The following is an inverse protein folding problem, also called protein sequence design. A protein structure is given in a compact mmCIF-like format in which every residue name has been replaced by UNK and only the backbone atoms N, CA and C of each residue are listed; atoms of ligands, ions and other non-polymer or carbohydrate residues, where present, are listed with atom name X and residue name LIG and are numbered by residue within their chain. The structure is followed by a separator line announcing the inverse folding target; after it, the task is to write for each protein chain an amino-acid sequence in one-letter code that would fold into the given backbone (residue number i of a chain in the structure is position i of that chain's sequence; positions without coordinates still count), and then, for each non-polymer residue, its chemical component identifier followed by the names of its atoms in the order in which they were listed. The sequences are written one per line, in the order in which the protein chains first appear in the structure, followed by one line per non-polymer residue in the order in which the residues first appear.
data_IF_391056186207
#
_entry.id   IF_391056186207
#
_cell.length_a   1.000
_cell.length_b   1.000
_cell.length_c   1.000
_cell.angle_alpha   90.00
_cell.angle_beta   90.00
_cell.angle_gamma   90.00
#
_symmetry.space_group_name_H-M   'P 1'
#
loop_
_entity.id
_entity.type
_entity.pdbx_description
1 polymer ?
#
# COMPACT_ATOMS: atom_id res chain seq x y z
N UNK A 1 -14.78 10.00 -7.13
CA UNK A 1 -14.76 8.68 -6.33
C UNK A 1 -13.43 8.76 -6.13
N UNK A 2 -13.33 8.47 -5.12
CA UNK A 2 -11.77 7.78 -4.55
C UNK A 2 -11.88 6.11 -4.18
N UNK A 3 -10.80 5.46 -4.82
CA UNK A 3 -10.86 4.06 -4.26
C UNK A 3 -9.78 3.74 -3.58
N UNK A 4 -9.60 3.24 -2.80
CA UNK A 4 -8.20 3.48 -1.67
C UNK A 4 -8.13 2.03 -1.54
N UNK A 5 -6.33 1.35 -0.97
CA UNK A 5 -6.62 0.45 -0.28
C UNK A 5 -7.14 0.08 0.61
N UNK A 6 -7.73 -0.61 0.73
CA UNK A 6 -8.75 -1.60 2.52
C UNK A 6 -7.81 -1.95 3.17
N UNK A 7 -8.08 -2.14 4.32
CA UNK A 7 -7.53 -2.33 5.44
C UNK A 7 -6.18 -2.25 5.90
N UNK A 8 -5.36 -1.24 5.05
CA UNK A 8 -3.83 -0.29 5.55
C UNK A 8 -4.32 0.56 6.28
N UNK A 9 -3.28 1.44 6.86
CA UNK A 9 -3.29 3.15 7.36
C UNK A 9 -2.55 3.62 6.00
N UNK A 10 -2.16 3.01 4.95
CA UNK A 10 -1.53 3.94 3.74
C UNK A 10 -2.95 4.70 3.26
N UNK A 11 -3.69 3.18 2.47
CA UNK A 11 -4.80 3.70 1.96
C UNK A 11 -5.65 4.14 2.48
N UNK A 12 -6.13 3.94 3.74
CA UNK A 12 -7.02 5.23 4.64
C UNK A 12 -6.54 6.18 5.09
N UNK A 13 -4.88 6.64 5.23
CA UNK A 13 -4.48 7.71 5.20
C UNK A 13 -4.56 8.92 3.73
N UNK A 14 -4.98 7.56 2.73
CA UNK A 14 -4.55 8.68 1.26
C UNK A 14 -6.02 8.61 1.27
N UNK A 15 -7.29 8.21 1.19
CA UNK A 15 -8.38 8.36 1.61
C UNK A 15 -9.03 9.94 2.53
N UNK A 16 -8.34 9.77 3.07
CA UNK A 16 -8.24 10.53 4.65
C UNK A 16 -7.77 12.15 4.03
N UNK A 17 -6.68 11.90 3.01
CA UNK A 17 -6.22 13.17 2.53
C UNK A 17 -6.99 13.85 1.25
N UNK A 18 -7.63 12.58 0.47
CA UNK A 18 -8.55 13.14 -0.42
C UNK A 18 -9.82 13.15 0.04
N UNK A 19 -10.34 13.29 0.95
CA UNK A 19 -11.80 13.83 1.61
C UNK A 19 -11.50 15.28 2.20
N UNK A 20 -10.05 15.16 2.90
CA UNK A 20 -9.76 16.77 3.10
C UNK A 20 -9.55 17.51 2.01
N UNK A 21 -9.23 17.05 0.85
CA UNK A 21 -8.89 17.75 -0.19
C UNK A 21 -10.32 18.15 -0.92
N UNK A 22 -10.91 17.39 -0.93
CA UNK A 22 -12.28 17.48 -1.95
C UNK A 22 -13.73 17.21 -1.54
N UNK A 23 -13.94 17.40 -0.07
CA UNK A 23 -14.85 17.50 0.65
C UNK A 23 -16.08 15.89 0.70
N UNK A 24 -16.80 16.14 1.42
CA UNK A 24 -17.65 14.88 1.56
C UNK A 24 -18.77 14.80 0.50
N UNK A 25 -18.62 15.11 -0.72
CA UNK A 25 -18.86 14.82 -1.70
C UNK A 25 -18.25 13.55 -2.51
N UNK A 26 -17.33 13.00 -2.24
CA UNK A 26 -16.50 12.07 -2.70
C UNK A 26 -17.14 11.03 -2.32
N UNK A 27 -17.20 9.80 -3.29
CA UNK A 27 -17.62 8.47 -2.94
C UNK A 27 -16.32 7.53 -2.76
N UNK A 28 -16.47 6.86 -1.56
CA UNK A 28 -15.15 6.45 -0.83
C UNK A 28 -15.64 4.98 -1.16
N UNK A 29 -15.01 3.95 -1.45
CA UNK A 29 -15.05 2.83 -1.92
C UNK A 29 -13.32 1.88 -1.75
N UNK A 30 -13.69 1.15 -0.48
CA UNK A 30 -12.27 0.38 -0.49
C UNK A 30 -12.09 -0.47 -1.30
N UNK A 31 -10.68 -0.34 -2.14
CA UNK A 31 -10.28 -1.85 -3.16
C UNK A 31 -9.89 -2.71 -2.51
N UNK A 32 -9.99 -4.01 -3.05
CA UNK A 32 -9.37 -5.64 -2.56
C UNK A 32 -9.12 -6.27 -3.80
N UNK A 33 -7.68 -6.31 -3.96
CA UNK A 33 -6.92 -7.48 -4.98
C UNK A 33 -8.19 -8.72 -5.21
N UNK A 34 -8.31 -8.59 -6.66
CA UNK A 34 -8.90 -9.79 -7.48
C UNK A 34 -10.84 -9.33 -7.67
N UNK A 35 -11.36 -8.23 -6.46
CA UNK A 35 -12.40 -8.13 -6.93
C UNK A 35 -12.88 -7.41 -8.17
N UNK A 36 -14.11 -6.81 -8.83
CA UNK A 36 -14.16 -6.35 -9.95
C UNK A 36 -14.54 -4.86 -9.37
N UNK A 37 -13.94 -3.86 -10.16
CA UNK A 37 -14.15 -2.86 -9.58
C UNK A 37 -15.54 -1.78 -9.64
N UNK A 38 -15.70 -0.68 -8.82
CA UNK A 38 -16.79 -0.18 -8.54
C UNK A 38 -17.04 0.11 -10.37
N UNK A 39 -18.50 0.86 -9.89
CA UNK A 39 -19.26 1.59 -11.06
C UNK A 39 -18.65 2.96 -11.06
N UNK A 40 -17.91 3.33 -12.17
CA UNK A 40 -17.33 4.44 -12.47
C UNK A 40 -17.90 5.09 -13.49
N UNK A 41 -19.10 5.01 -13.99
CA UNK A 41 -19.71 5.44 -15.10
C UNK A 41 -19.37 6.99 -15.16
N UNK A 42 -19.10 7.60 -15.85
CA UNK A 42 -19.01 9.65 -15.72
C UNK A 42 -18.10 9.73 -14.34
N UNK A 43 -17.75 9.30 -13.98
CA UNK A 43 -16.90 9.47 -12.86
C UNK A 43 -15.80 10.14 -13.07
N UNK A 44 -15.23 11.06 -12.45
CA UNK A 44 -13.88 11.42 -11.56
C UNK A 44 -13.26 11.07 -11.09
N UNK A 45 -12.35 9.66 -10.93
CA UNK A 45 -12.01 8.55 -10.39
C UNK A 45 -10.41 8.71 -9.76
N UNK A 46 -9.89 8.91 -8.57
CA UNK A 46 -8.86 8.47 -7.64
C UNK A 46 -8.73 7.39 -6.81
N UNK A 47 -7.63 7.16 -7.90
CA UNK A 47 -7.18 5.47 -6.95
C UNK A 47 -5.88 6.13 -5.98
N UNK A 48 -6.02 5.70 -4.82
CA UNK A 48 -4.63 5.50 -3.62
C UNK A 48 -4.48 4.06 -3.32
N UNK A 49 -2.80 4.32 -3.64
CA UNK A 49 -2.38 3.30 -2.37
C UNK A 49 -2.47 2.02 -3.40
N UNK A 50 -3.18 1.44 -4.38
CA UNK A 50 -3.65 0.66 -4.96
C UNK A 50 -4.19 0.76 -6.76
N UNK A 51 -4.03 -0.19 -7.25
CA UNK A 51 -4.03 -0.42 -8.49
C UNK A 51 -4.86 -1.63 -9.04
N UNK A 52 -6.34 -1.68 -10.06
CA UNK A 52 -6.49 -2.72 -10.76
C UNK A 52 -5.41 -3.43 -11.64
N UNK A 53 -5.50 -4.63 -12.33
CA UNK A 53 -4.20 -4.78 -13.44
C UNK A 53 -5.07 -3.75 -14.47
N UNK A 54 -3.49 -4.05 -15.29
CA UNK A 54 -4.09 -2.80 -16.41
C UNK A 54 -5.02 -3.23 -17.46
N UNK A 55 -5.38 -4.45 -18.14
CA UNK A 55 -6.82 -4.91 -18.66
C UNK A 55 -7.86 -4.49 -18.24
N UNK A 56 -7.91 -4.40 -16.39
CA UNK A 56 -9.41 -3.73 -15.81
C UNK A 56 -9.47 -2.39 -15.53
N UNK A 57 -7.90 -1.27 -15.54
CA UNK A 57 -7.90 -0.13 -15.37
C UNK A 57 -8.24 0.58 -16.88
N UNK A 58 -7.99 0.18 -18.17
CA UNK A 58 -8.05 0.25 -19.21
C UNK A 58 -9.52 0.13 -19.70
N UNK A 59 -10.44 -0.88 -19.56
CA UNK A 59 -12.02 -0.93 -19.43
C UNK A 59 -12.34 0.04 -18.66
N UNK A 60 -12.22 0.39 -17.29
CA UNK A 60 -12.51 1.40 -16.64
C UNK A 60 -12.13 2.49 -17.46
N UNK A 61 -11.13 3.45 -17.89
CA UNK A 61 -11.02 4.44 -18.47
C UNK A 61 -11.65 4.81 -19.07
N UNK A 62 -12.48 4.20 -20.13
CA UNK A 62 -12.95 4.30 -21.20
C UNK A 62 -14.66 4.40 -20.79
N UNK A 63 -15.06 4.45 -19.31
CA UNK A 63 -16.64 4.16 -18.59
C UNK A 63 -16.54 6.00 -17.61
N UNK A 64 -14.76 6.00 -17.02
CA UNK A 64 -15.18 6.76 -16.40
C UNK A 64 -14.78 8.27 -17.14
N UNK A 65 -15.26 9.57 -16.51
CA UNK A 65 -15.02 10.73 -16.92
C UNK A 65 -13.38 11.00 -16.98
N UNK A 66 -12.83 10.76 -15.83
CA UNK A 66 -11.27 10.71 -16.12
C UNK A 66 -10.40 10.06 -14.78
N UNK A 67 -9.47 9.55 -14.57
CA UNK A 67 -8.85 8.56 -13.81
C UNK A 67 -7.48 9.31 -13.70
N UNK A 68 -7.08 9.18 -12.39
CA UNK A 68 -5.80 8.97 -11.54
C UNK A 68 -5.43 8.15 -10.84
N UNK A 69 -4.51 7.83 -10.84
CA UNK A 69 -3.35 6.39 -9.93
C UNK A 69 -2.64 7.35 -9.14
N UNK A 70 -2.33 7.36 -7.91
CA UNK A 70 -1.61 7.62 -7.09
C UNK A 70 -0.69 6.54 -6.02
N UNK A 71 0.09 5.81 -6.81
CA UNK A 71 0.63 4.06 -6.09
C UNK A 71 1.87 4.25 -5.92
N UNK A 72 2.34 3.23 -5.24
CA UNK A 72 3.90 3.02 -4.82
C UNK A 72 4.18 1.53 -4.78
N UNK A 73 3.08 0.70 -5.77
CA UNK A 73 3.26 -0.63 -5.67
C UNK A 73 4.27 -0.97 -6.77
N UNK A 74 5.71 -1.84 -6.89
CA UNK A 74 6.53 -1.70 -8.13
C UNK A 74 5.66 -2.48 -9.16
N UNK A 75 4.86 -4.11 -8.67
CA UNK A 75 4.42 -4.53 -9.79
C UNK A 75 3.52 -3.95 -10.04
N UNK A 76 2.80 -3.02 -9.59
CA UNK A 76 1.48 -2.30 -10.39
C UNK A 76 2.63 -1.13 -11.39
N UNK A 77 3.53 -0.57 -11.10
CA UNK A 77 4.00 0.82 -11.85
C UNK A 77 4.73 -0.64 -13.44
N UNK A 78 4.89 -1.35 -13.23
CA UNK A 78 5.48 -2.61 -14.51
C UNK A 78 4.16 -3.05 -15.25
N UNK A 79 3.41 -2.98 -14.65
CA UNK A 79 1.76 -3.52 -15.66
C UNK A 79 1.35 -2.50 -16.22
N UNK A 80 1.37 -0.88 -14.90
CA UNK A 80 0.64 -0.12 -15.95
C UNK A 80 1.57 1.26 -16.33
N UNK A 81 2.48 0.80 -16.59
CA UNK A 81 3.52 1.41 -17.23
C UNK A 81 3.03 1.95 -18.70
N UNK A 82 1.78 1.63 -19.55
CA UNK A 82 1.80 2.08 -20.68
C UNK A 82 0.66 3.06 -20.50
N UNK A 83 0.21 3.53 -19.47
CA UNK A 83 -0.65 4.52 -19.21
C UNK A 83 -0.04 5.68 -18.91
N UNK A 84 0.08 7.23 -19.75
CA UNK A 84 0.82 8.31 -19.24
C UNK A 84 1.10 8.77 -18.23
N UNK A 85 2.52 9.03 -17.56
CA UNK A 85 2.92 9.17 -16.17
C UNK A 85 3.13 10.85 -15.61
N UNK A 86 2.47 10.85 -14.41
CA UNK A 86 2.60 12.29 -13.72
C UNK A 86 3.54 12.25 -12.73
N UNK A 87 3.71 13.50 -12.24
CA UNK A 87 4.33 13.75 -10.61
C UNK A 87 3.49 14.12 -9.97
N UNK A 88 3.25 13.87 -8.39
CA UNK A 88 2.15 14.84 -7.26
C UNK A 88 2.02 16.25 -7.45
N UNK A 89 1.27 17.05 -7.72
CA UNK A 89 1.27 17.90 -7.33
C UNK A 89 1.53 18.70 -8.55
N UNK A 90 1.77 18.54 -9.48
CA UNK A 90 2.10 18.80 -11.01
C UNK A 90 0.89 18.95 -11.57
N UNK A 91 0.28 20.13 -11.58
CA UNK A 91 -1.25 19.87 -12.58
C UNK A 91 -0.70 19.76 -14.29
N UNK A 92 -0.08 20.76 -15.12
CA UNK A 92 0.55 21.05 -16.24
C UNK A 92 1.86 20.69 -16.03
N UNK A 93 2.30 20.30 -17.57
CA UNK A 93 3.96 19.86 -17.62
C UNK A 93 4.46 21.30 -17.35
N UNK A 94 6.02 20.82 -17.46
CA UNK A 94 6.50 22.37 -16.85
C UNK A 94 8.00 21.64 -17.00
N UNK A 95 8.74 22.87 -16.69
CA UNK A 95 10.19 22.70 -16.65
C UNK A 95 11.24 23.22 -15.12
N UNK A 96 11.86 22.54 -14.74
CA UNK A 96 12.49 22.91 -13.47
C UNK A 96 14.00 23.64 -13.72
N UNK A 97 14.03 24.62 -13.36
CA UNK A 97 15.53 25.30 -13.86
C UNK A 97 16.81 24.69 -13.93
N UNK A 98 17.03 23.31 -13.64
CA UNK A 98 18.29 22.32 -13.61
C UNK A 98 17.67 21.65 -15.00
N UNK A 99 16.83 22.12 -15.38
CA UNK A 99 16.26 21.45 -17.03
C UNK A 99 15.36 19.91 -16.88
N UNK A 100 15.43 19.08 -15.79
CA UNK A 100 14.20 18.38 -15.47
C UNK A 100 12.59 18.85 -15.93
N UNK A 101 11.71 17.55 -15.83
CA UNK A 101 10.33 17.97 -16.29
C UNK A 101 9.78 17.38 -15.85
N UNK A 102 8.81 18.19 -15.41
CA UNK A 102 7.72 17.89 -14.35
C UNK A 102 6.57 17.98 -15.03
N UNK A 103 5.73 16.66 -15.22
CA UNK A 103 4.71 15.97 -15.78
C UNK A 103 3.50 16.28 -14.52
N UNK A 104 2.20 16.81 -15.58
CA UNK A 104 1.07 17.18 -14.98
C UNK A 104 -0.08 16.43 -15.62
N UNK A 105 -0.78 16.11 -14.43
CA UNK A 105 -1.88 14.99 -14.89
C UNK A 105 -2.99 15.43 -15.71
N UNK A 106 -3.30 16.75 -15.67
CA UNK A 106 -3.82 18.12 -16.72
C UNK A 106 -3.49 17.61 -18.23
N UNK A 107 -2.02 17.66 -18.18
CA UNK A 107 -1.64 17.87 -20.03
C UNK A 107 -1.49 16.10 -20.12
N UNK A 108 -1.29 15.27 -18.86
CA UNK A 108 -1.45 13.65 -19.70
C UNK A 108 -2.99 13.62 -20.04
N UNK A 109 -3.74 13.74 -19.68
CA UNK A 109 -5.38 13.79 -19.75
C UNK A 109 -5.94 13.97 -21.39
N UNK A 110 -4.63 15.63 -21.32
CA UNK A 110 -5.10 16.31 -22.45
C UNK A 110 -4.46 15.85 -23.58
N UNK A 111 -3.40 14.99 -23.47
CA UNK A 111 -2.53 14.20 -24.24
C UNK A 111 -3.28 12.82 -24.94
N UNK A 112 -3.74 12.45 -23.62
CA UNK A 112 -5.09 10.96 -24.24
C UNK A 112 -5.88 11.62 -24.77
N UNK A 113 -6.63 12.08 -24.79
CA UNK A 113 -8.37 12.80 -25.46
C UNK A 113 -7.37 13.41 -26.66
N UNK A 114 -6.16 13.99 -27.11
CA UNK A 114 -6.03 13.84 -28.60
C UNK A 114 -5.38 13.10 -28.92
N UNK A 115 -5.33 11.94 -28.79
CA UNK A 115 -5.39 10.52 -29.85
C UNK A 115 -6.39 9.66 -29.28
N UNK A 116 -7.94 10.68 -29.28
CA UNK A 116 -8.98 9.82 -29.11
C UNK A 116 -8.88 8.42 -27.88
N UNK A 117 -8.04 8.99 -26.89
CA UNK A 117 -8.09 7.59 -26.03
C UNK A 117 -8.70 8.23 -24.59
N UNK A 118 -9.05 7.90 -23.70
CA UNK A 118 -9.50 7.77 -21.96
C UNK A 118 -8.88 8.67 -21.53
N UNK A 119 -9.01 9.80 -20.85
CA UNK A 119 -8.45 10.06 -19.48
C UNK A 119 -7.81 9.65 -18.75
N UNK A 120 -7.13 8.61 -18.51
CA UNK A 120 -6.20 8.33 -17.43
C UNK A 120 -4.87 8.64 -17.62
N UNK A 121 -3.90 9.04 -16.20
CA UNK A 121 -2.70 8.91 -15.67
C UNK A 121 -2.38 8.20 -14.40
N UNK A 122 -0.99 8.35 -14.51
CA UNK A 122 -0.47 7.67 -13.29
C UNK A 122 0.91 8.14 -12.94
N UNK A 123 1.05 8.53 -11.35
CA UNK A 123 1.75 9.24 -10.37
C UNK A 123 2.61 7.31 -10.01
N UNK A 124 3.55 6.92 -10.01
CA UNK A 124 4.34 5.82 -9.08
C UNK A 124 5.60 6.44 -8.55
N UNK A 125 5.72 6.51 -7.27
CA UNK A 125 6.98 7.18 -6.82
C UNK A 125 7.49 5.88 -5.43
N UNK A 126 8.08 4.84 -5.73
CA UNK A 126 8.35 3.86 -4.88
C UNK A 126 9.01 4.43 -3.68
N UNK A 127 9.54 5.29 -3.30
CA UNK A 127 9.93 6.30 -2.10
C UNK A 127 9.08 7.28 -1.23
N UNK A 128 7.86 7.02 -2.10
CA UNK A 128 6.55 7.59 -0.77
C UNK A 128 5.86 6.80 -0.68
N UNK A 129 4.48 6.72 0.41
CA UNK A 129 3.28 6.11 0.49
C UNK A 129 2.21 6.53 -0.29
N UNK A 130 1.25 5.55 -0.42
CA UNK A 130 -0.03 5.89 -1.19
C UNK A 130 -0.59 7.18 -0.12
N UNK A 131 -0.98 7.08 0.72
CA UNK A 131 -1.04 8.54 1.73
C UNK A 131 -0.15 10.14 1.47
N UNK A 132 0.90 9.69 1.56
CA UNK A 132 2.15 10.67 0.86
C UNK A 132 1.48 11.35 -0.29
N UNK A 133 1.85 10.70 -1.06
CA UNK A 133 1.66 11.12 -2.63
C UNK A 133 0.48 11.66 -2.71
N UNK A 134 -0.79 11.30 -1.93
CA UNK A 134 -1.96 12.37 -2.13
C UNK A 134 -2.27 13.20 -1.73
N UNK A 135 -1.08 13.72 -0.35
CA UNK A 135 -0.96 14.84 0.07
C UNK A 135 -0.04 15.87 -0.70
N UNK A 136 0.59 15.21 -1.54
CA UNK A 136 1.92 16.15 -2.34
C UNK A 136 0.45 16.44 -3.35
N UNK A 137 -0.46 15.80 -3.86
CA UNK A 137 -0.86 16.33 -4.98
C UNK A 137 -2.09 16.99 -4.87
N UNK A 138 -2.80 17.17 -3.70
CA UNK A 138 -3.99 17.93 -3.57
C UNK A 138 -3.13 19.17 -2.63
N UNK A 139 -1.96 18.98 -2.01
CA UNK A 139 -1.60 19.98 -1.02
C UNK A 139 -0.33 20.50 -1.26
N UNK A 140 0.21 21.04 -2.55
CA UNK A 140 1.87 20.99 -2.96
C UNK A 140 1.82 22.30 -2.45
N UNK A 141 3.07 22.10 -1.97
CA UNK A 141 3.80 22.97 -0.72
C UNK A 141 3.50 22.96 0.52
N UNK A 142 2.51 22.36 0.80
CA UNK A 142 1.83 22.32 2.48
C UNK A 142 2.75 21.44 3.35
N UNK A 143 2.85 21.34 4.57
CA UNK A 143 3.49 20.51 5.05
C UNK A 143 2.41 19.47 5.72
N UNK A 144 2.67 18.24 5.78
CA UNK A 144 1.83 17.41 5.51
C UNK A 144 1.47 17.04 7.45
N UNK A 145 0.53 17.13 7.83
CA UNK A 145 0.23 16.15 9.76
C UNK A 145 1.20 14.93 9.61
N UNK A 146 1.90 15.25 11.23
CA UNK A 146 3.19 13.85 11.82
C UNK A 146 2.74 12.90 11.90
N UNK A 147 1.52 12.97 11.79
CA UNK A 147 0.84 10.94 11.55
C UNK A 147 1.01 11.01 10.38
N UNK A 148 0.89 11.64 9.03
CA UNK A 148 0.72 10.80 7.75
C UNK A 148 3.04 10.50 7.71
N UNK A 149 3.37 10.99 8.19
CA UNK A 149 4.52 10.76 7.98
C UNK A 149 5.44 9.70 8.81
N UNK A 150 4.72 9.87 10.04
CA UNK A 150 4.69 8.06 10.65
C UNK A 150 4.15 6.74 10.04
N UNK A 151 3.07 7.10 8.77
CA UNK A 151 2.85 6.27 8.12
C UNK A 151 3.11 5.35 7.15
N UNK A 152 3.96 6.49 6.32
CA UNK A 152 4.98 6.93 5.23
C UNK A 152 6.29 5.77 5.97
N UNK A 153 6.40 5.79 7.24
CA UNK A 153 7.50 5.63 7.78
C UNK A 153 7.82 4.37 8.54
N UNK A 154 6.48 3.98 8.71
CA UNK A 154 6.06 2.08 8.47
C UNK A 154 5.95 1.57 7.31
N UNK A 155 5.10 2.39 6.32
CA UNK A 155 4.84 1.18 5.21
C UNK A 155 6.02 1.49 4.06
N UNK A 156 6.98 2.05 4.48
CA UNK A 156 8.39 2.43 3.74
C UNK A 156 8.83 1.66 4.45
N UNK A 157 8.90 0.56 5.86
CA UNK A 157 9.77 0.01 6.25
C UNK A 157 11.04 0.54 7.08
N UNK A 158 10.82 1.79 7.40
CA UNK A 158 12.16 3.02 7.51
C UNK A 158 12.10 3.03 8.83
N UNK A 159 11.13 3.32 9.51
CA UNK A 159 11.36 3.55 11.60
C UNK A 159 12.70 4.35 11.70
N UNK A 160 12.51 5.35 10.71
CA UNK A 160 13.62 6.76 11.19
C UNK A 160 12.79 7.77 12.62
N UNK A 161 11.97 7.92 12.49
CA UNK A 161 10.82 8.24 13.67
C UNK A 161 11.12 7.91 14.58
N UNK A 162 11.58 8.79 15.34
CA UNK A 162 10.97 8.19 16.93
C UNK A 162 9.76 8.28 17.25
N UNK A 163 9.47 6.47 17.88
CA UNK A 163 8.27 6.42 18.09
C UNK A 163 7.17 6.18 17.25
N UNK A 164 7.52 5.66 16.02
CA UNK A 164 7.02 5.48 14.97
C UNK A 164 5.99 4.04 15.28
N UNK A 165 6.96 2.72 15.78
CA UNK A 165 6.06 1.86 16.08
C UNK A 165 4.80 2.13 17.46
N UNK A 166 5.15 2.77 17.93
CA UNK A 166 3.83 2.76 19.20
C UNK A 166 3.30 3.89 18.77
N UNK A 167 3.30 4.98 17.78
CA UNK A 167 2.49 5.56 17.18
C UNK A 167 1.07 5.05 16.07
N UNK A 168 1.84 3.52 15.40
CA UNK A 168 1.26 2.99 14.69
C UNK A 168 0.39 1.83 15.19
N UNK A 169 0.73 1.41 16.35
CA UNK A 169 0.69 0.36 17.45
C UNK A 169 -1.01 1.03 18.19
N UNK A 170 -0.90 2.46 18.15
CA UNK A 170 -2.27 3.49 18.59
C UNK A 170 -3.30 3.50 17.72
N UNK A 171 -2.47 4.07 16.22
CA UNK A 171 -3.45 3.89 14.94
C UNK A 171 -4.41 3.19 14.93
N UNK A 172 -3.48 1.83 14.72
CA UNK A 172 -3.95 0.54 14.33
C UNK A 172 -4.98 -0.32 15.54
N UNK A 173 -5.25 0.70 16.27
CA UNK A 173 -6.59 0.19 17.36
C UNK A 173 -7.24 0.61 17.57
N UNK A 174 -7.51 1.86 16.44
CA UNK A 174 -8.85 2.39 16.24
C UNK A 174 -9.33 2.25 14.73
N UNK A 175 -10.73 2.54 14.80
CA UNK A 175 -11.47 1.85 13.04
C UNK A 175 -10.96 2.69 12.45
N UNK A 176 -11.65 2.39 10.73
CA UNK A 176 -11.13 3.09 10.12
C UNK A 176 -12.23 4.07 9.50
N UNK A 177 -12.98 5.36 10.23
CA UNK A 177 -13.48 5.99 10.44
C UNK A 177 -12.72 7.43 10.52
N UNK A 178 -13.32 7.98 9.50
CA UNK A 178 -13.01 9.34 8.81
C UNK A 178 -12.97 10.14 10.18
N UNK A 179 -13.99 10.52 10.71
CA UNK A 179 -14.28 11.36 11.93
C UNK A 179 -13.21 11.33 13.27
N UNK A 180 -13.52 10.02 13.39
CA UNK A 180 -11.96 9.34 14.33
C UNK A 180 -10.81 9.49 13.68
N UNK A 181 -10.51 9.63 12.57
CA UNK A 181 -8.86 9.97 12.08
C UNK A 181 -8.57 11.39 11.93
N UNK A 182 -9.82 12.48 11.69
CA UNK A 182 -9.88 13.49 12.13
C UNK A 182 -9.07 14.10 13.60
N UNK A 183 -9.53 13.33 14.60
CA UNK A 183 -8.94 13.20 15.79
C UNK A 183 -7.83 13.15 15.68
N UNK A 184 -7.19 12.08 15.48
CA UNK A 184 -5.99 11.14 15.39
C UNK A 184 -4.83 12.16 14.43
N UNK A 185 -5.41 12.74 13.15
CA UNK A 185 -4.36 13.42 12.54
C UNK A 185 -4.35 15.22 13.12
N UNK A 186 -5.32 15.42 14.71
CA UNK A 186 -4.69 16.23 15.13
C UNK A 186 -4.33 16.53 16.38
N UNK A 187 -4.31 15.26 16.65
CA UNK A 187 -3.57 14.95 18.12
C UNK A 187 -1.87 14.77 18.36
N UNK A 188 -1.63 15.88 18.97
CA UNK A 188 0.43 15.84 19.28
C UNK A 188 0.95 13.48 18.84
N UNK A 189 1.57 13.85 18.70
CA UNK A 189 2.02 12.86 18.25
C UNK A 189 3.08 11.96 19.67
N UNK A 190 3.03 13.05 20.81
CA UNK A 190 3.55 12.15 22.26
C UNK A 190 2.38 11.79 22.68
N UNK A 191 1.38 12.07 22.72
CA UNK A 191 0.13 11.33 23.06
C UNK A 191 0.06 10.24 22.46
N UNK A 192 -0.23 10.07 20.94
CA UNK A 192 -0.31 8.97 20.34
C UNK A 192 1.00 7.74 20.65
N UNK A 193 2.11 8.23 20.87
CA UNK A 193 2.63 7.12 21.21
C UNK A 193 2.64 6.61 22.35
N UNK A 194 2.49 7.54 23.79
CA UNK A 194 2.19 6.85 25.37
C UNK A 194 1.15 6.36 24.92
N UNK A 195 -0.26 5.87 24.26
CA UNK A 195 -1.33 5.53 24.06
C UNK A 195 -0.73 4.17 23.30
N UNK A 196 -0.17 4.10 22.59
CA UNK A 196 0.42 2.75 21.40
C UNK A 196 1.39 1.97 22.02
N UNK A 197 2.06 2.79 23.68
CA UNK A 197 4.06 1.88 23.87
C UNK A 197 3.11 0.57 24.67
N UNK A 198 2.13 0.91 25.22
CA UNK A 198 1.65 -1.18 26.00
C UNK A 198 1.35 -2.01 24.87
N UNK A 199 0.84 -1.24 23.52
CA UNK A 199 0.56 -2.07 22.72
C UNK A 199 1.83 -2.93 22.02
N UNK A 200 2.44 -2.13 21.21
CA UNK A 200 4.08 -2.26 20.82
C UNK A 200 4.60 -3.50 21.68
N UNK A 201 4.46 -2.86 23.11
CA UNK A 201 5.43 -3.87 24.00
C UNK A 201 4.79 -5.12 24.30
N UNK A 202 3.51 -5.72 24.40
CA UNK A 202 2.74 -6.67 24.30
C UNK A 202 2.95 -7.12 22.43
N UNK A 203 2.77 -6.69 21.62
CA UNK A 203 2.79 -6.83 20.37
C UNK A 203 4.41 -7.62 20.08
N UNK A 204 5.24 -7.50 19.98
CA UNK A 204 6.56 -7.66 20.11
C UNK A 204 7.09 -8.94 20.90
N UNK A 205 6.12 -9.07 22.05
CA UNK A 205 6.60 -10.37 22.91
C UNK A 205 5.83 -11.02 21.89
N UNK A 206 4.59 -10.96 21.70
CA UNK A 206 3.66 -12.21 21.03
C UNK A 206 4.37 -12.89 20.04
N UNK A 207 4.71 -11.52 18.94
CA UNK A 207 5.42 -12.14 17.90
C UNK A 207 6.93 -13.23 18.30
N UNK A 208 7.33 -12.69 19.39
CA UNK A 208 8.63 -13.32 20.02
C UNK A 208 8.26 -14.88 20.41
N UNK A 209 7.19 -15.10 21.39
CA UNK A 209 7.05 -16.03 21.94
C UNK A 209 6.02 -16.82 20.84
N UNK A 210 5.40 -16.44 19.97
CA UNK A 210 4.37 -17.07 18.72
C UNK A 210 5.88 -17.85 17.56
N UNK A 211 6.79 -17.14 17.48
CA UNK A 211 7.54 -17.58 16.01
C UNK A 211 8.40 -18.69 17.07
N UNK A 212 8.60 -17.92 18.43
CA UNK A 212 9.70 -19.94 18.64
C UNK A 212 8.86 -20.98 18.93
N UNK A 213 7.49 -21.06 19.00
CA UNK A 213 6.79 -22.24 18.93
C UNK A 213 6.50 -22.77 17.67
N UNK A 214 5.82 -21.74 16.81
CA UNK A 214 5.60 -22.06 15.20
C UNK A 214 6.03 -22.35 14.32
N UNK A 215 7.97 -22.04 14.11
CA UNK A 215 8.37 -22.20 13.11
C UNK A 215 8.27 -23.26 12.80
N UNK A 216 8.61 -23.22 11.59
CA UNK A 216 9.05 -24.79 10.88
C UNK A 216 9.95 -23.92 10.23
N UNK A 217 9.76 -25.15 8.68
CA UNK A 217 10.42 -24.67 7.69
C UNK A 217 9.40 -25.68 5.99
N UNK A 218 9.52 -24.52 4.91
CA UNK A 218 9.15 -25.16 4.21
C UNK A 218 10.25 -24.84 2.83
N UNK A 219 9.70 -25.72 1.98
CA UNK A 219 10.13 -24.92 0.39
C UNK A 219 9.02 -24.57 -0.11
N UNK A 220 9.70 -22.62 -0.85
CA UNK A 220 8.52 -21.69 -1.45
C UNK A 220 9.44 -21.44 -2.76
N UNK A 221 8.98 -21.05 -3.67
CA UNK A 221 9.79 -21.23 -5.07
C UNK A 221 10.68 -21.18 -5.03
N UNK A 222 11.32 -22.79 -4.31
CA UNK A 222 12.20 -23.71 -4.68
C UNK A 222 13.45 -23.45 -3.51
N UNK A 223 12.82 -22.81 -2.61
CA UNK A 223 14.02 -22.12 -1.45
C UNK A 223 13.27 -22.61 0.00
N UNK A 224 14.41 -23.40 0.64
CA UNK A 224 13.86 -23.68 2.25
C UNK A 224 13.82 -22.95 2.76
N UNK A 225 13.16 -22.37 3.66
CA UNK A 225 13.15 -20.92 4.11
C UNK A 225 12.22 -21.29 5.81
N UNK A 226 12.20 -20.23 6.67
CA UNK A 226 11.61 -20.37 8.00
C UNK A 226 10.38 -19.94 7.49
N UNK A 227 9.61 -20.70 7.84
CA UNK A 227 7.66 -20.22 7.96
C UNK A 227 7.06 -20.34 9.38
N UNK A 228 6.45 -19.32 9.76
CA UNK A 228 5.41 -19.45 11.08
C UNK A 228 4.02 -19.22 10.62
N UNK A 229 2.87 -20.55 11.41
CA UNK A 229 1.56 -20.04 11.74
C UNK A 229 0.96 -19.16 12.26
N UNK A 230 0.75 -18.02 11.58
CA UNK A 230 0.69 -16.49 12.62
C UNK A 230 -0.63 -15.57 12.20
N UNK A 231 -1.76 -15.11 12.85
CA UNK A 231 -2.82 -14.51 12.62
C UNK A 231 -1.82 -13.44 11.40
N UNK A 232 -3.00 -12.83 10.44
CA UNK A 232 -2.13 -11.97 9.20
C UNK A 232 -1.92 -10.04 9.60
N UNK A 233 -2.22 -10.04 11.21
CA UNK A 233 -1.68 -8.84 11.90
C UNK A 233 -0.65 -9.00 12.46
N UNK A 234 -0.28 -10.43 12.49
CA UNK A 234 1.60 -10.21 13.43
C UNK A 234 2.40 -10.72 12.62
N UNK A 235 2.30 -10.67 10.73
CA UNK A 235 3.15 -11.45 9.70
C UNK A 235 4.02 -10.65 9.20
N UNK A 236 4.10 -9.52 9.66
CA UNK A 236 5.07 -7.97 9.15
C UNK A 236 6.10 -8.32 9.75
N UNK A 237 6.04 -8.22 11.49
CA UNK A 237 7.57 -8.20 12.28
C UNK A 237 7.39 -9.66 12.18
N UNK A 238 6.90 -10.91 12.35
CA UNK A 238 7.30 -12.28 12.40
C UNK A 238 8.17 -12.45 11.70
N UNK A 239 7.35 -11.87 10.14
CA UNK A 239 8.25 -12.54 8.88
C UNK A 239 9.46 -11.57 8.89
N UNK A 240 9.76 -10.33 9.15
CA UNK A 240 10.77 -9.43 9.11
C UNK A 240 12.13 -10.29 10.84
N UNK A 241 11.68 -10.80 11.59
CA UNK A 241 12.07 -11.50 12.58
C UNK A 241 13.11 -12.53 11.57
N UNK A 242 12.06 -13.49 11.08
CA UNK A 242 12.64 -14.94 10.71
C UNK A 242 13.59 -14.49 9.62
N UNK A 243 13.39 -13.29 8.51
CA UNK A 243 14.22 -13.10 7.37
C UNK A 243 15.45 -12.95 7.88
N UNK A 244 16.21 -12.84 9.06
CA UNK A 244 17.62 -11.85 9.09
C UNK A 244 18.43 -13.33 8.97
N UNK A 245 19.26 -13.22 8.00
CA UNK A 245 20.09 -14.23 7.72
C UNK A 245 19.89 -15.24 6.57
N UNK A 246 18.57 -14.99 6.06
CA UNK A 246 17.52 -16.08 5.45
C UNK A 246 17.87 -15.36 4.27
N UNK A 247 17.36 -16.29 2.88
CA UNK A 247 16.84 -15.49 1.78
C UNK A 247 15.54 -15.14 1.59
N UNK A 248 14.74 -15.16 2.69
CA UNK A 248 13.28 -14.69 3.03
C UNK A 248 12.55 -15.43 4.16
N UNK A 249 11.64 -15.51 4.45
CA UNK A 249 10.75 -15.73 5.86
C UNK A 249 9.44 -15.41 4.99
N UNK A 250 8.57 -16.38 5.87
CA UNK A 250 7.17 -16.50 5.07
C UNK A 250 6.20 -16.62 6.52
N UNK A 251 4.57 -15.83 6.67
CA UNK A 251 3.81 -16.35 7.57
C UNK A 251 2.64 -17.18 6.82
N UNK A 252 2.04 -17.72 7.57
CA UNK A 252 0.81 -18.27 6.62
C UNK A 252 -0.47 -18.33 8.09
N UNK A 253 -1.77 -17.94 7.43
CA UNK A 253 -3.25 -18.50 7.61
C UNK A 253 -4.16 -18.93 6.86
N UNK A 254 -4.95 -19.50 7.53
CA UNK A 254 -6.25 -20.17 6.90
C UNK A 254 -7.43 -19.46 6.72
N UNK A 255 -8.17 -19.15 5.79
CA UNK A 255 -9.25 -18.62 5.19
C UNK A 255 -10.08 -19.63 4.64
N UNK A 256 -11.70 -18.94 4.75
CA UNK A 256 -12.52 -20.27 4.36
C UNK A 256 -12.14 -20.51 2.47
N UNK A 257 -11.41 -19.78 2.16
CA UNK A 257 -10.58 -19.73 0.41
C UNK A 257 -9.76 -20.38 0.25
N UNK A 258 -8.52 -20.93 1.32
CA UNK A 258 -7.86 -21.62 0.80
C UNK A 258 -6.25 -20.94 2.65
N UNK A 259 -5.10 -21.04 2.18
CA UNK A 259 -4.10 -20.65 2.83
C UNK A 259 -3.12 -19.53 1.82
N UNK A 260 -3.28 -18.58 3.13
CA UNK A 260 -2.36 -17.28 2.29
C UNK A 260 -1.25 -17.49 3.24
N UNK A 261 -0.28 -16.81 2.31
CA UNK A 261 1.36 -16.62 2.63
C UNK A 261 1.82 -14.96 2.79
N UNK A 262 1.96 -14.43 3.74
CA UNK A 262 2.84 -13.52 4.10
C UNK A 262 4.43 -13.28 4.07
N UNK A 263 4.97 -12.82 2.77
CA UNK A 263 6.56 -13.04 2.36
C UNK A 263 7.30 -12.01 3.05
N UNK A 264 8.27 -11.96 3.73
CA UNK A 264 9.04 -11.25 4.21
C UNK A 264 10.84 -11.23 3.76
N UNK A 265 11.46 -10.27 3.41
CA UNK A 265 12.94 -10.38 3.22
C UNK A 265 13.94 -9.10 3.55
N UNK A 266 14.99 -9.29 3.65
CA UNK A 266 15.41 -7.84 4.33
C UNK A 266 16.52 -7.62 2.81
N UNK A 267 16.90 -5.93 2.76
CA UNK A 267 17.66 -5.61 1.64
C UNK A 267 18.86 -6.58 0.69
N UNK A 268 19.23 -7.32 1.81
CA UNK A 268 19.86 -8.49 1.30
C UNK A 268 19.46 -9.41 0.99
N UNK A 269 18.15 -10.14 0.92
CA UNK A 269 17.25 -10.96 1.08
C UNK A 269 16.99 -11.14 -0.72
N UNK A 270 16.00 -11.90 -1.04
CA UNK A 270 15.40 -12.25 -2.04
C UNK A 270 14.56 -11.33 -2.45
N UNK A 271 14.26 -10.71 -3.94
CA UNK A 271 12.96 -9.69 -3.77
C UNK A 271 11.25 -11.15 -4.09
N UNK A 272 11.22 -11.19 -3.02
CA UNK A 272 10.00 -11.53 -2.71
C UNK A 272 8.62 -11.68 -3.39
N UNK A 273 8.35 -10.60 -4.20
CA UNK A 273 7.60 -10.47 -5.22
C UNK A 273 7.57 -11.23 -6.45
N UNK A 274 8.92 -11.97 -6.84
CA UNK A 274 9.16 -12.58 -8.29
C UNK A 274 8.75 -13.68 -7.50
N UNK A 275 8.50 -14.38 -5.88
CA UNK A 275 8.26 -15.34 -5.52
C UNK A 275 6.78 -15.61 -5.63
N UNK A 276 6.01 -14.82 -5.06
CA UNK A 276 5.00 -14.69 -5.07
C UNK A 276 4.29 -14.36 -6.41
N UNK A 277 4.61 -14.13 -7.53
CA UNK A 277 4.37 -14.11 -8.79
C UNK A 277 4.30 -15.56 -9.44
N UNK A 278 5.10 -16.66 -9.01
CA UNK A 278 5.03 -17.75 -9.16
C UNK A 278 3.47 -18.45 -9.14
N UNK A 279 2.86 -17.89 -7.48
CA UNK A 279 1.77 -18.55 -7.14
C UNK A 279 0.68 -17.45 -7.63
N UNK A 280 0.80 -16.56 -8.39
CA UNK A 280 -0.01 -15.60 -8.80
C UNK A 280 -0.27 -14.55 -7.99
N UNK A 281 0.35 -14.42 -7.07
CA UNK A 281 0.64 -13.36 -5.93
C UNK A 281 1.40 -11.46 -6.11
N UNK A 282 1.75 -10.99 -5.45
CA UNK A 282 2.69 -9.94 -5.58
C UNK A 282 2.67 -9.13 -4.64
N UNK A 283 3.12 -7.48 -4.98
CA UNK A 283 3.55 -6.72 -3.60
C UNK A 283 4.63 -6.55 -4.19
N UNK A 284 5.26 -5.57 -3.31
CA UNK A 284 6.91 -5.24 -2.91
C UNK A 284 8.18 -6.30 -2.98
N UNK A 285 9.50 -5.79 -2.93
CA UNK A 285 10.28 -6.36 -2.98
C UNK A 285 10.70 -7.40 -1.72
N UNK A 286 10.24 -6.68 -0.92
CA UNK A 286 10.45 -7.18 0.85
C UNK A 286 9.26 -7.66 1.44
N UNK A 287 8.10 -6.81 0.92
CA UNK A 287 6.84 -7.65 1.59
C UNK A 287 5.56 -7.94 0.41
N UNK A 288 5.54 -9.56 -0.09
CA UNK A 288 4.47 -9.72 -0.65
C UNK A 288 3.88 -11.25 -0.48
N UNK A 289 2.78 -11.19 -0.40
CA UNK A 289 1.78 -12.44 -1.15
C UNK A 289 0.86 -12.98 -1.53
N UNK A 290 0.96 -14.10 -1.65
CA UNK A 290 -0.01 -15.52 -2.08
C UNK A 290 -1.08 -16.08 -1.83
N UNK A 291 -1.83 -16.77 -2.40
CA UNK A 291 -2.92 -17.39 -1.95
C UNK A 291 -3.01 -19.17 -2.42
N UNK A 292 -3.32 -20.07 -1.73
CA UNK A 292 -3.17 -21.42 -2.37
C UNK A 292 -4.32 -22.18 -1.88
N UNK A 293 -4.80 -22.71 -2.43
CA UNK A 293 -6.39 -23.82 -2.24
C UNK A 293 -5.79 -24.61 -1.37
N UNK A 294 -6.89 -25.52 -0.52
CA UNK A 294 -6.59 -26.57 0.37
C UNK A 294 -6.29 -27.35 -0.51
N UNK A 295 -5.28 -28.53 -0.03
CA UNK A 295 -4.36 -29.63 -0.96
C UNK A 295 -3.77 -29.09 -1.58
N UNK A 296 -2.96 -27.99 -2.21
CA UNK A 296 -1.92 -27.64 -2.78
C UNK A 296 -0.68 -27.97 -2.10
N UNK A 297 0.24 -28.20 -2.15
CA UNK A 297 1.68 -28.76 -1.36
C UNK A 297 1.79 -28.33 -0.27
N UNK A 298 1.82 -26.81 -0.50
CA UNK A 298 1.96 -26.03 0.45
C UNK A 298 0.97 -25.65 2.04
N UNK A 299 0.07 -26.55 1.47
CA UNK A 299 -1.19 -26.91 2.45
C UNK A 299 -0.98 -28.11 3.22
N UNK A 300 0.01 -29.26 2.81
CA UNK A 300 0.22 -30.39 3.75
C UNK A 300 0.59 -29.89 4.98
#
# INVERSE_FOLDING_TARGET
MCIYHGNCADGFGGAWVVRKALGDQVEFVAGVHGQEPPDVEGKNVIIVDFSYKYEVMARMSWKAHSIIILDHHKSAAEDLGKFPPFHAGVRVDGRHPDGSVALGWESAHIFMNSQNSPAIACCFDMNRSGAMLAWDHFFPGQEPPMLLRHIEDRDLWLFRLDGTREIQANLFSYPYDFEVWDTLMATDVQSLRSDGAAIERKHQKDVAELVAVTKRRLVIGGHDVPVASLPYTLTSDAGHLMAQGEPFAACYWDTPDGRVFSLRSTDEGLDVSEIAKQYGGGGHRNASGFRVPFGHELTK
#
